data_IF_800604467077
#
_entry.id   IF_800604467077
#
_cell.length_a   1.000
_cell.length_b   1.000
_cell.length_c   1.000
_cell.angle_alpha   90.00
_cell.angle_beta   90.00
_cell.angle_gamma   90.00
#
_symmetry.space_group_name_H-M   'P 1'
#
loop_
_entity.id
_entity.type
_entity.pdbx_description
1 polymer ?
#
# COMPACT_ATOMS: atom_id res chain seq x y z
N UNK A 1 0.07 4.91 6.88
CA UNK A 1 0.04 5.35 5.75
C UNK A 1 -0.43 3.89 4.31
N UNK A 2 0.22 2.99 4.08
CA UNK A 2 0.36 1.60 3.42
C UNK A 2 -1.09 1.12 3.96
N UNK A 3 -1.83 0.95 5.11
CA UNK A 3 -3.01 0.52 5.80
C UNK A 3 -3.95 0.81 5.33
N UNK A 4 -4.33 2.31 5.18
CA UNK A 4 -5.18 2.93 4.55
C UNK A 4 -5.06 2.64 2.96
N UNK A 5 -4.03 2.62 2.31
CA UNK A 5 -4.25 2.20 0.87
C UNK A 5 -4.92 0.32 0.70
N UNK A 6 -3.91 -0.05 1.86
CA UNK A 6 -4.41 -2.05 1.61
C UNK A 6 -5.81 -1.63 2.22
N UNK A 7 -6.78 -1.30 3.48
CA UNK A 7 -7.78 -1.10 3.17
C UNK A 7 -8.98 -0.93 1.84
N UNK A 8 -8.44 0.09 1.42
CA UNK A 8 -9.05 0.58 0.38
C UNK A 8 -9.01 -0.99 -0.94
N UNK A 9 -7.62 -1.20 -1.16
CA UNK A 9 -7.62 -2.45 -1.99
C UNK A 9 -8.62 -3.60 -1.95
N UNK A 10 -8.53 -4.11 -0.18
CA UNK A 10 -9.34 -4.88 0.25
C UNK A 10 -11.12 -4.53 0.28
N UNK A 11 -11.35 -3.48 0.22
CA UNK A 11 -12.82 -3.10 0.09
C UNK A 11 -13.22 -3.44 -1.57
N UNK A 12 -12.20 -2.51 -2.19
CA UNK A 12 -12.62 -2.62 -3.83
C UNK A 12 -12.17 -3.83 -4.75
N UNK A 13 -11.51 -5.14 -3.83
CA UNK A 13 -11.23 -6.65 -3.88
C UNK A 13 -12.83 -7.10 -3.85
N UNK A 14 -12.89 -6.85 -2.73
CA UNK A 14 -14.33 -7.37 -2.17
C UNK A 14 -15.54 -6.88 -3.13
N UNK A 15 -15.67 -5.79 -3.58
CA UNK A 15 -16.58 -6.03 -4.85
C UNK A 15 -16.34 -5.68 -6.27
N UNK A 16 -15.01 -6.61 -6.16
CA UNK A 16 -14.61 -7.02 -7.72
C UNK A 16 -13.88 -6.29 -8.57
N UNK A 17 -13.82 -4.80 -7.83
CA UNK A 17 -13.48 -3.83 -8.40
C UNK A 17 -12.14 -3.68 -8.56
N UNK A 18 -10.93 -2.98 -9.36
CA UNK A 18 -9.91 -2.94 -9.53
C UNK A 18 -9.80 -1.82 -8.78
N UNK A 19 -8.47 -1.52 -7.73
CA UNK A 19 -8.71 -0.30 -6.96
C UNK A 19 -8.13 0.53 -7.63
N UNK A 20 -8.08 1.97 -7.27
CA UNK A 20 -7.33 2.85 -8.00
C UNK A 20 -5.98 2.96 -8.23
N UNK A 21 -5.36 3.20 -8.90
CA UNK A 21 -3.81 3.41 -9.26
C UNK A 21 -3.42 4.05 -7.70
N UNK A 22 -2.16 4.27 -7.20
CA UNK A 22 -1.55 5.16 -6.45
C UNK A 22 -1.59 5.99 -7.24
N UNK A 23 -1.38 6.97 -5.95
CA UNK A 23 -0.91 8.33 -6.86
C UNK A 23 0.78 8.60 -6.60
N UNK A 24 0.89 9.70 -7.44
CA UNK A 24 2.60 9.72 -7.25
C UNK A 24 3.24 10.11 -5.84
N UNK A 25 2.69 10.73 -5.07
CA UNK A 25 2.64 10.77 -3.89
C UNK A 25 3.08 9.42 -2.87
N UNK A 26 1.86 8.65 -2.84
CA UNK A 26 2.04 7.34 -2.95
C UNK A 26 2.56 6.06 -2.99
N UNK A 27 2.90 6.22 -4.21
CA UNK A 27 4.27 5.73 -4.81
C UNK A 27 5.65 5.73 -4.30
N UNK A 28 5.70 7.33 -4.21
CA UNK A 28 7.22 7.75 -3.47
C UNK A 28 6.93 7.10 -2.21
N UNK A 29 6.13 7.15 -1.08
CA UNK A 29 6.06 6.54 0.17
C UNK A 29 6.23 5.33 -0.19
N UNK A 30 5.73 4.57 -1.04
CA UNK A 30 5.78 3.33 -1.29
C UNK A 30 7.13 2.79 -1.63
N UNK A 31 7.99 3.59 -2.52
CA UNK A 31 9.39 3.48 -2.94
C UNK A 31 10.01 3.99 -1.29
N UNK A 32 10.15 4.63 -0.45
CA UNK A 32 10.92 5.54 0.58
C UNK A 32 10.32 4.22 1.40
N UNK A 33 9.60 3.43 1.74
CA UNK A 33 9.86 2.45 2.66
C UNK A 33 10.43 0.99 1.93
N UNK A 34 10.63 1.05 0.67
CA UNK A 34 11.37 -0.20 -0.10
C UNK A 34 12.69 0.00 -0.09
N UNK A 35 13.07 1.84 -0.37
CA UNK A 35 14.59 1.83 0.08
C UNK A 35 15.15 1.62 1.77
N UNK A 36 13.82 1.96 2.93
CA UNK A 36 13.90 2.42 3.65
C UNK A 36 13.33 1.50 4.57
N UNK A 37 13.42 -0.19 4.45
CA UNK A 37 12.47 -0.85 5.19
C UNK A 37 12.75 -1.20 6.16
N UNK A 38 11.88 -0.38 7.46
CA UNK A 38 11.32 -0.63 8.54
C UNK A 38 11.95 -1.83 9.00
N UNK A 39 13.10 -1.58 10.17
CA UNK A 39 13.41 -3.29 10.66
C UNK A 39 12.50 -3.65 11.59
N UNK A 40 11.97 -4.71 10.71
CA UNK A 40 10.68 -5.18 11.38
C UNK A 40 9.25 -5.65 10.51
N UNK A 41 9.37 -5.64 9.51
CA UNK A 41 8.10 -5.73 8.34
C UNK A 41 8.63 -7.26 7.50
N UNK A 42 9.61 -8.16 7.87
CA UNK A 42 9.64 -9.76 7.98
C UNK A 42 9.40 -10.01 9.27
N UNK A 43 8.09 -9.90 9.47
CA UNK A 43 7.83 -10.89 10.52
C UNK A 43 6.18 -11.06 10.65
N UNK A 44 5.54 -12.02 10.00
CA UNK A 44 4.68 -12.58 10.51
C UNK A 44 3.07 -12.25 9.70
#
# INVERSE_FOLDING_TARGET
MLEEYRKHVEERASEGIPPKPLSADQVADLVKLLKNPPTGEDSS
#
